data_IF_531685742008
#
_entry.id   IF_531685742008
#
_cell.length_a   1.000
_cell.length_b   1.000
_cell.length_c   1.000
_cell.angle_alpha   90.00
_cell.angle_beta   90.00
_cell.angle_gamma   90.00
#
_symmetry.space_group_name_H-M   'P 1'
#
loop_
_entity.id
_entity.type
_entity.pdbx_description
1 polymer ?
#
# COMPACT_ATOMS: atom_id res chain seq x y z
N UNK A 1 6.46 -40.67 5.22
CA UNK A 1 6.78 -39.68 4.43
C UNK A 1 7.34 -38.59 5.61
N UNK A 2 8.48 -37.79 5.88
CA UNK A 2 8.40 -37.06 7.06
C UNK A 2 8.44 -35.83 5.63
N UNK A 3 7.17 -34.87 5.83
CA UNK A 3 7.09 -34.26 4.62
C UNK A 3 7.53 -32.87 5.10
N UNK A 4 8.92 -32.05 4.34
CA UNK A 4 9.30 -31.16 5.30
C UNK A 4 8.38 -30.15 5.37
N UNK A 5 8.50 -29.67 6.63
CA UNK A 5 7.81 -28.50 7.19
C UNK A 5 8.51 -27.19 6.54
N UNK A 6 8.95 -26.95 5.54
CA UNK A 6 8.82 -25.64 4.32
C UNK A 6 8.85 -25.94 3.23
N UNK A 7 8.51 -27.54 3.09
CA UNK A 7 7.20 -27.51 1.78
C UNK A 7 5.91 -26.68 2.27
N UNK A 8 5.58 -27.65 3.51
CA UNK A 8 4.28 -27.67 3.91
C UNK A 8 3.77 -25.70 3.96
N UNK A 9 5.47 -25.18 4.60
CA UNK A 9 4.85 -23.83 5.14
C UNK A 9 5.10 -22.75 4.07
N UNK A 10 5.38 -22.95 3.02
CA UNK A 10 5.49 -22.67 1.44
C UNK A 10 4.12 -22.33 0.86
N UNK A 11 3.27 -23.88 1.00
CA UNK A 11 1.81 -23.79 0.46
C UNK A 11 0.79 -23.17 1.78
N UNK A 12 1.28 -22.95 2.79
CA UNK A 12 0.64 -22.45 3.52
C UNK A 12 0.36 -21.21 3.83
N UNK A 13 1.08 -20.35 2.66
CA UNK A 13 1.69 -18.98 3.06
C UNK A 13 0.25 -18.11 2.94
N UNK A 14 0.08 -17.18 3.91
CA UNK A 14 -0.91 -16.59 4.19
C UNK A 14 -0.96 -15.68 2.67
N UNK A 15 -2.55 -15.49 2.18
CA UNK A 15 -2.57 -14.28 1.20
C UNK A 15 -3.39 -12.87 1.58
N UNK A 16 -2.29 -12.27 2.23
CA UNK A 16 -2.86 -11.08 3.33
C UNK A 16 -2.19 -9.66 2.42
N UNK A 17 -3.17 -8.41 2.56
CA UNK A 17 -2.68 -7.42 2.17
C UNK A 17 -2.83 -6.57 3.20
N UNK A 18 -1.33 -5.54 3.65
CA UNK A 18 -1.99 -4.20 4.54
C UNK A 18 -1.32 -3.01 3.18
N UNK A 19 -2.58 -2.42 3.57
CA UNK A 19 -3.08 -1.57 2.55
C UNK A 19 -3.09 -0.02 3.39
N UNK A 20 -1.92 1.13 3.23
CA UNK A 20 -1.95 2.30 3.67
C UNK A 20 -2.22 3.21 3.20
N UNK A 21 -3.42 4.00 3.33
CA UNK A 21 -3.80 5.08 2.61
C UNK A 21 -3.40 6.53 3.22
N UNK A 22 -3.08 7.30 2.35
CA UNK A 22 -3.07 8.97 2.52
C UNK A 22 -1.67 8.88 3.25
N UNK A 23 -1.15 10.53 4.31
CA UNK A 23 0.27 10.22 4.31
C UNK A 23 -0.15 9.03 5.81
N UNK A 24 -0.66 9.51 7.22
CA UNK A 24 -0.32 8.68 8.26
C UNK A 24 -0.20 7.14 7.67
N UNK A 25 -1.68 6.50 7.14
CA UNK A 25 -1.65 4.91 6.22
C UNK A 25 -0.48 4.99 5.85
N UNK A 26 0.41 5.89 4.82
CA UNK A 26 1.33 5.59 3.91
C UNK A 26 2.37 5.39 5.19
N UNK A 27 2.75 6.33 6.51
CA UNK A 27 4.20 6.39 7.79
C UNK A 27 4.26 4.82 7.83
N UNK A 28 2.76 4.45 8.70
CA UNK A 28 2.46 3.20 8.94
C UNK A 28 3.09 1.65 8.26
N UNK A 29 2.79 2.01 7.12
CA UNK A 29 3.15 0.77 5.82
C UNK A 29 4.63 0.54 5.83
N UNK A 30 5.38 2.70 6.43
CA UNK A 30 6.55 2.64 6.27
C UNK A 30 7.31 1.74 7.89
N UNK A 31 6.64 2.01 8.15
CA UNK A 31 7.27 1.43 9.74
C UNK A 31 7.22 -0.02 9.59
N UNK A 32 6.08 -0.54 9.39
CA UNK A 32 5.05 -2.63 9.53
C UNK A 32 6.66 -3.12 8.35
N UNK A 33 6.84 -1.77 7.28
CA UNK A 33 7.86 -2.85 6.17
C UNK A 33 9.40 -2.48 6.70
N UNK A 34 9.70 -1.47 7.73
CA UNK A 34 10.90 -1.28 8.82
C UNK A 34 11.28 -2.56 8.83
N UNK A 35 10.30 -2.65 10.25
CA UNK A 35 9.89 -3.60 10.95
C UNK A 35 10.06 -5.25 10.89
N UNK A 36 9.70 -5.71 9.02
CA UNK A 36 9.72 -6.85 8.55
C UNK A 36 8.44 -7.98 8.86
N UNK A 37 7.82 -7.33 8.45
CA UNK A 37 6.49 -8.68 8.06
C UNK A 37 6.51 -9.97 7.31
N UNK A 38 6.07 -10.96 7.90
CA UNK A 38 6.71 -12.14 7.68
C UNK A 38 5.14 -12.64 6.92
N UNK A 39 5.00 -12.73 5.58
CA UNK A 39 4.15 -13.03 4.71
C UNK A 39 3.33 -11.84 4.27
N UNK A 40 2.70 -11.88 3.30
CA UNK A 40 1.70 -11.02 3.12
C UNK A 40 2.40 -10.04 2.43
N UNK A 41 1.42 -8.86 1.28
CA UNK A 41 2.29 -7.67 0.65
C UNK A 41 2.13 -6.55 1.32
N UNK A 42 2.52 -5.22 1.55
CA UNK A 42 2.61 -4.05 2.14
C UNK A 42 1.90 -2.98 0.63
N UNK A 43 1.04 -2.08 0.61
CA UNK A 43 0.80 -1.41 -0.79
C UNK A 43 1.09 -0.18 0.34
N UNK A 44 1.24 0.89 -0.06
CA UNK A 44 1.34 2.43 0.30
C UNK A 44 0.13 3.20 -0.90
N UNK A 45 -0.67 4.05 -0.27
CA UNK A 45 -1.41 4.39 -1.83
C UNK A 45 -1.45 6.01 -0.79
N UNK A 46 -1.25 6.90 -1.93
CA UNK A 46 -1.44 8.12 -1.41
C UNK A 46 -1.59 9.37 -3.02
N UNK A 47 -2.24 10.19 -3.02
CA UNK A 47 -2.76 11.56 -3.65
C UNK A 47 -1.21 12.21 -3.33
N UNK A 48 -0.53 12.66 -2.73
CA UNK A 48 0.60 13.52 -2.53
C UNK A 48 1.85 12.90 -3.15
N UNK A 49 2.63 13.01 -4.14
CA UNK A 49 4.08 11.98 -5.12
C UNK A 49 4.74 13.03 -3.75
N UNK A 50 5.26 13.60 -3.35
CA UNK A 50 6.30 13.94 -2.53
C UNK A 50 6.09 12.99 -1.19
N UNK A 51 5.34 12.85 -0.61
CA UNK A 51 4.93 12.29 0.81
C UNK A 51 4.77 10.75 0.13
N UNK A 52 4.16 10.20 -1.10
CA UNK A 52 4.60 8.59 -1.33
C UNK A 52 5.69 8.26 -2.30
N UNK A 53 6.74 9.31 -2.65
CA UNK A 53 8.16 8.97 -3.28
C UNK A 53 8.85 8.16 -2.17
N UNK A 54 8.93 9.07 -0.84
CA UNK A 54 9.78 8.47 0.45
C UNK A 54 9.30 7.20 1.40
N UNK A 55 8.25 6.77 0.86
CA UNK A 55 7.79 5.38 1.24
C UNK A 55 8.32 4.16 0.95
N UNK A 56 7.89 3.45 2.24
CA UNK A 56 8.66 1.60 1.80
C UNK A 56 7.94 1.22 2.07
N UNK A 57 6.99 0.42 0.98
CA UNK A 57 6.26 -0.97 0.72
C UNK A 57 6.74 -1.90 0.04
N UNK A 58 5.96 -2.54 -0.30
CA UNK A 58 6.06 -3.37 -1.93
C UNK A 58 5.02 -2.92 -3.23
N UNK A 59 4.32 -2.25 -2.50
CA UNK A 59 4.05 -1.42 -3.86
C UNK A 59 3.57 -0.34 -3.48
N UNK A 60 3.57 0.69 -4.54
CA UNK A 60 3.04 2.20 -4.33
C UNK A 60 2.36 2.73 -5.64
N UNK A 61 1.03 3.27 -4.73
CA UNK A 61 -0.13 4.10 -5.83
C UNK A 61 0.12 5.23 -5.85
N UNK A 62 0.12 6.39 -6.89
CA UNK A 62 -0.38 7.27 -6.52
C UNK A 62 -1.44 7.29 -6.88
N UNK A 63 -2.76 7.94 -6.05
CA UNK A 63 -3.97 8.06 -6.48
C UNK A 63 -4.43 9.27 -7.36
N UNK A 64 -5.04 9.21 -8.29
CA UNK A 64 -5.42 10.40 -8.65
C UNK A 64 -4.69 11.62 -9.39
N UNK A 65 -4.02 10.47 -10.08
CA UNK A 65 -2.04 11.30 -11.33
C UNK A 65 -3.49 12.43 -11.79
N UNK A 66 -4.50 12.20 -12.72
CA UNK A 66 -5.53 13.37 -13.16
C UNK A 66 -6.06 14.51 -12.38
N UNK A 67 -6.33 14.16 -11.76
CA UNK A 67 -7.34 14.84 -11.08
C UNK A 67 -6.14 15.89 -9.94
N UNK A 68 -5.86 15.03 -8.95
CA UNK A 68 -5.08 15.59 -7.85
C UNK A 68 -3.47 15.97 -8.44
N UNK A 69 -2.83 15.68 -9.86
CA UNK A 69 -1.50 16.06 -9.95
C UNK A 69 -0.29 16.14 -9.46
N UNK A 70 -0.68 14.54 -8.15
CA UNK A 70 0.57 14.84 -7.42
C UNK A 70 0.29 15.90 -5.98
N UNK A 71 0.12 16.77 -6.26
CA UNK A 71 -0.37 17.52 -4.78
C UNK A 71 -1.13 17.25 -3.86
N UNK A 72 -2.00 16.19 -3.76
CA UNK A 72 -2.49 15.85 -2.61
C UNK A 72 -4.25 16.54 -2.48
N UNK A 73 -5.10 15.88 -2.04
CA UNK A 73 -6.28 15.90 -1.90
C UNK A 73 -6.76 17.33 -1.25
N UNK A 74 -5.95 17.78 -0.46
CA UNK A 74 -6.05 18.90 0.28
C UNK A 74 -7.10 19.02 1.65
N UNK A 75 -7.17 17.58 2.12
CA UNK A 75 -8.29 16.69 2.66
C UNK A 75 -9.63 16.80 2.65
N UNK A 76 -9.88 17.16 1.81
CA UNK A 76 -11.02 17.13 1.07
C UNK A 76 -11.59 15.55 0.78
N UNK A 77 -12.51 14.89 1.79
CA UNK A 77 -12.79 13.82 1.40
C UNK A 77 -13.35 12.99 0.18
N UNK A 78 -14.29 13.59 -0.49
CA UNK A 78 -14.44 13.41 -1.78
C UNK A 78 -14.08 13.72 -2.47
N UNK A 79 -13.35 14.19 -2.96
CA UNK A 79 -11.79 14.40 -3.51
C UNK A 79 -10.99 13.03 -3.53
N UNK A 80 -10.54 12.52 -2.37
CA UNK A 80 -10.05 11.26 -2.24
C UNK A 80 -10.93 10.33 -2.53
N UNK A 81 -12.12 10.35 -2.41
CA UNK A 81 -13.27 9.24 -2.73
C UNK A 81 -12.85 9.20 -4.47
N UNK A 82 -12.58 10.30 -5.16
CA UNK A 82 -12.95 10.32 -6.23
C UNK A 82 -11.08 9.93 -7.11
N UNK A 83 -10.10 10.61 -6.42
CA UNK A 83 -9.14 10.10 -6.80
C UNK A 83 -8.88 8.47 -6.64
N UNK A 84 -9.69 7.80 -5.69
CA UNK A 84 -9.03 6.53 -5.77
C UNK A 84 -10.19 5.75 -6.67
N UNK A 85 -11.01 6.64 -6.78
CA UNK A 85 -11.41 5.51 -8.39
C UNK A 85 -11.20 5.49 -9.57
N UNK A 86 -10.15 6.46 -9.52
CA UNK A 86 -9.37 6.67 -11.13
C UNK A 86 -8.28 5.42 -10.97
N UNK A 87 -7.75 4.57 -9.95
CA UNK A 87 -6.55 3.73 -9.84
C UNK A 87 -7.42 2.51 -9.10
N UNK A 88 -8.23 2.22 -9.02
CA UNK A 88 -9.29 0.95 -8.88
C UNK A 88 -8.95 -0.37 -8.61
N UNK A 89 -8.15 -0.08 -10.46
CA UNK A 89 -7.40 -1.70 -10.53
C UNK A 89 -6.34 -1.88 -10.10
N UNK A 90 -5.44 -0.80 -9.98
CA UNK A 90 -4.13 -0.64 -8.75
C UNK A 90 -4.36 -1.18 -7.83
N UNK A 91 -4.97 -1.36 -6.64
CA UNK A 91 -5.45 -1.46 -5.44
C UNK A 91 -5.35 -3.00 -5.72
#
# INVERSE_FOLDING_TARGET
>A
MVTDLKEFAKTAKPSVAVVGLGGAGCNITTWIAQKGMAGGRIIAANTDVNHLYIQKADKLVLLGEKLCKGHGCGGFPEMGAQATRENINEL
#
